data_IF_357069898214
#
_entry.id   IF_357069898214
#
_cell.length_a   1.000
_cell.length_b   1.000
_cell.length_c   1.000
_cell.angle_alpha   90.00
_cell.angle_beta   90.00
_cell.angle_gamma   90.00
#
_symmetry.space_group_name_H-M   'P 1'
#
loop_
_entity.id
_entity.type
_entity.pdbx_description
1 polymer ?
#
# COMPACT_ATOMS: atom_id res chain seq x y z
N UNK A 1 -9.76 -1.45 13.43
CA UNK A 1 -8.93 -1.94 11.88
C UNK A 1 -9.64 -3.23 11.63
N UNK A 2 -10.21 -4.09 10.82
CA UNK A 2 -10.50 -5.18 10.13
C UNK A 2 -9.38 -5.94 9.41
N UNK A 3 -8.63 -6.54 10.37
CA UNK A 3 -7.72 -7.67 9.80
C UNK A 3 -7.83 -9.27 9.39
N UNK A 4 -7.63 -9.53 8.26
CA UNK A 4 -7.87 -11.14 8.24
C UNK A 4 -6.90 -11.42 7.02
N UNK A 5 -6.28 -12.92 7.28
CA UNK A 5 -5.41 -14.16 6.56
C UNK A 5 -6.41 -15.19 5.73
N UNK A 6 -5.96 -15.50 4.83
CA UNK A 6 -6.33 -16.68 3.73
C UNK A 6 -5.22 -17.45 3.10
N UNK A 7 -5.23 -18.94 3.69
CA UNK A 7 -4.16 -19.68 3.91
C UNK A 7 -4.98 -19.97 1.96
N UNK A 8 -4.15 -20.15 1.22
CA UNK A 8 -4.09 -20.80 -0.12
C UNK A 8 -4.70 -19.48 -1.07
N UNK A 9 -4.73 -18.65 -0.90
CA UNK A 9 -5.44 -17.37 -1.36
C UNK A 9 -3.74 -16.74 -1.91
N UNK A 10 -3.79 -16.65 -3.36
CA UNK A 10 -2.88 -15.74 -4.07
C UNK A 10 -4.20 -14.36 -3.95
N UNK A 11 -2.71 -13.42 -4.02
CA UNK A 11 -3.37 -11.76 -4.20
C UNK A 11 -4.68 -11.56 -4.53
N UNK A 12 -5.08 -12.01 -5.28
CA UNK A 12 -5.87 -11.91 -6.64
C UNK A 12 -7.12 -12.11 -6.36
N UNK A 13 -7.00 -13.88 -5.57
CA UNK A 13 -8.03 -14.21 -4.85
C UNK A 13 -8.56 -13.28 -3.48
N UNK A 14 -8.03 -12.79 -3.00
CA UNK A 14 -8.13 -11.60 -1.73
C UNK A 14 -8.77 -10.41 -2.51
N UNK A 15 -8.44 -10.06 -3.54
CA UNK A 15 -8.57 -8.85 -3.60
C UNK A 15 -10.44 -9.00 -4.00
N UNK A 16 -10.67 -10.18 -4.75
CA UNK A 16 -11.81 -10.47 -5.18
C UNK A 16 -12.61 -10.20 -3.66
N UNK A 17 -12.42 -10.97 -2.67
CA UNK A 17 -13.09 -11.18 -1.64
C UNK A 17 -13.44 -9.52 -0.69
N UNK A 18 -11.72 -8.72 -1.30
CA UNK A 18 -12.33 -7.23 -0.79
C UNK A 18 -13.44 -6.65 -1.25
N UNK A 19 -13.30 -6.49 -2.62
CA UNK A 19 -14.39 -6.05 -3.65
C UNK A 19 -15.91 -6.29 -3.54
N UNK A 20 -15.49 -7.74 -2.89
CA UNK A 20 -17.12 -8.50 -2.77
C UNK A 20 -17.90 -7.65 -1.04
N UNK A 21 -16.69 -7.50 -0.26
CA UNK A 21 -17.31 -6.74 1.36
C UNK A 21 -17.20 -5.27 1.19
N UNK A 22 -16.63 -4.32 0.19
CA UNK A 22 -16.44 -3.03 -0.28
C UNK A 22 -18.01 -3.24 -1.29
N UNK A 23 -18.41 -4.01 -1.99
CA UNK A 23 -19.67 -3.28 -2.69
C UNK A 23 -20.89 -3.93 -1.90
N UNK A 24 -20.97 -4.98 -1.01
CA UNK A 24 -21.39 -5.48 0.00
C UNK A 24 -22.65 -4.32 1.05
N UNK A 25 -21.07 -3.70 1.85
CA UNK A 25 -21.19 -2.81 2.86
C UNK A 25 -21.43 -1.07 2.14
N UNK A 26 -20.86 -1.04 0.92
CA UNK A 26 -20.54 0.66 0.54
C UNK A 26 -22.14 0.91 -0.75
N UNK A 27 -22.77 -0.43 -1.32
CA UNK A 27 -23.55 -0.74 -2.61
C UNK A 27 -22.87 0.42 -3.42
N UNK A 28 -21.74 -0.18 -3.53
CA UNK A 28 -20.85 0.56 -4.82
C UNK A 28 -20.94 -0.54 -6.22
N UNK A 29 -20.08 0.16 -7.31
CA UNK A 29 -20.12 -0.77 -8.78
C UNK A 29 -19.10 -1.89 -8.48
N UNK A 30 -18.88 -2.76 -8.74
CA UNK A 30 -17.60 -3.52 -8.69
C UNK A 30 -15.99 -2.61 -9.25
N UNK A 31 -15.03 -3.03 -8.00
CA UNK A 31 -14.19 -1.99 -8.44
C UNK A 31 -13.22 -1.76 -9.56
N UNK A 32 -12.28 -1.10 -10.03
CA UNK A 32 -11.45 -1.32 -10.96
C UNK A 32 -10.26 -1.84 -10.35
N UNK A 33 -9.52 -2.46 -11.03
CA UNK A 33 -8.17 -3.06 -11.22
C UNK A 33 -6.67 -2.93 -11.85
N UNK A 34 -5.77 -1.96 -11.29
CA UNK A 34 -4.71 -1.61 -12.02
C UNK A 34 -3.40 -2.18 -11.05
N UNK A 35 -2.69 -2.14 -12.36
CA UNK A 35 -1.05 -2.64 -11.61
C UNK A 35 -0.18 -0.95 -11.40
N UNK A 36 0.33 -0.67 -10.62
CA UNK A 36 1.28 0.60 -9.74
C UNK A 36 2.06 1.02 -11.09
N UNK A 37 2.50 0.22 -11.84
CA UNK A 37 3.05 0.40 -13.28
C UNK A 37 1.68 1.10 -14.55
N UNK A 38 0.72 0.36 -14.66
CA UNK A 38 -0.34 1.24 -15.13
C UNK A 38 -0.86 2.44 -14.95
N UNK A 39 -1.19 2.38 -13.23
CA UNK A 39 -1.75 3.48 -12.79
C UNK A 39 -0.68 4.97 -12.92
N UNK A 40 0.70 4.69 -13.21
CA UNK A 40 1.58 5.83 -13.57
C UNK A 40 1.73 6.42 -15.12
N UNK A 41 1.64 5.26 -15.65
CA UNK A 41 1.62 5.57 -17.28
C UNK A 41 0.44 6.24 -17.52
N UNK A 42 -0.80 5.65 -16.79
CA UNK A 42 -2.39 6.41 -17.25
C UNK A 42 -2.29 8.31 -16.59
N UNK A 43 -2.10 8.17 -15.86
CA UNK A 43 -1.46 9.30 -15.29
C UNK A 43 -0.56 10.17 -14.79
N UNK A 44 0.38 9.93 -15.13
CA UNK A 44 1.85 10.48 -15.37
C UNK A 44 2.60 10.48 -16.27
N UNK A 45 1.99 9.57 -17.28
CA UNK A 45 3.00 9.46 -18.34
C UNK A 45 4.19 8.76 -18.33
N UNK A 46 4.58 8.02 -17.68
CA UNK A 46 6.09 7.68 -16.96
C UNK A 46 5.83 6.02 -16.55
N UNK A 47 7.19 5.12 -16.60
CA UNK A 47 6.86 3.73 -16.26
C UNK A 47 7.64 4.08 -14.87
N UNK A 48 7.35 3.62 -13.31
CA UNK A 48 7.81 3.83 -12.39
C UNK A 48 8.73 2.77 -12.09
N UNK A 49 8.68 1.75 -13.04
CA UNK A 49 9.68 0.35 -13.01
C UNK A 49 10.58 0.49 -13.53
N UNK A 50 11.41 1.60 -14.42
CA UNK A 50 12.19 1.70 -15.53
C UNK A 50 12.78 3.29 -15.48
N UNK A 51 12.03 4.22 -14.72
CA UNK A 51 12.16 5.70 -14.73
C UNK A 51 13.38 6.02 -13.71
N UNK A 52 14.64 6.90 -14.53
CA UNK A 52 15.50 7.26 -13.06
C UNK A 52 14.89 8.36 -12.69
N UNK A 53 15.82 8.68 -11.36
CA UNK A 53 15.41 9.81 -10.41
C UNK A 53 15.10 11.57 -11.41
N UNK A 54 15.71 11.60 -12.73
CA UNK A 54 15.79 12.75 -13.13
C UNK A 54 14.72 12.88 -13.66
N UNK A 55 14.13 11.70 -14.46
CA UNK A 55 12.68 11.84 -14.94
C UNK A 55 11.44 11.70 -13.73
N UNK A 56 11.76 11.15 -12.97
CA UNK A 56 10.84 11.49 -11.85
C UNK A 56 10.58 12.95 -10.77
N UNK A 57 11.84 13.53 -10.94
CA UNK A 57 11.85 14.80 -10.76
C UNK A 57 11.15 16.09 -11.57
N UNK A 58 11.03 15.11 -12.92
CA UNK A 58 10.70 15.96 -13.90
C UNK A 58 9.26 16.39 -14.22
N UNK A 59 8.62 14.87 -13.40
CA UNK A 59 7.15 14.51 -13.34
C UNK A 59 7.01 15.73 -11.88
N UNK A 60 7.51 15.46 -10.86
CA UNK A 60 7.10 16.00 -9.78
C UNK A 60 7.14 17.58 -9.76
N UNK A 61 7.80 18.14 -10.61
CA UNK A 61 8.28 19.76 -11.47
C UNK A 61 6.55 20.30 -12.04
N UNK A 62 6.08 19.04 -13.05
CA UNK A 62 4.82 19.24 -13.38
C UNK A 62 3.64 19.57 -12.86
N UNK A 63 3.78 19.22 -11.50
CA UNK A 63 2.94 19.01 -10.58
C UNK A 63 3.21 20.24 -9.28
N UNK A 64 4.37 20.76 -9.74
CA UNK A 64 4.63 22.00 -8.47
C UNK A 64 4.66 21.43 -7.67
N UNK A 65 5.88 20.33 -7.40
CA UNK A 65 6.08 19.01 -6.36
C UNK A 65 7.78 19.88 -6.17
N UNK A 66 8.10 20.79 -7.11
CA UNK A 66 9.91 20.74 -6.85
C UNK A 66 10.58 21.29 -5.43
N UNK A 67 9.63 21.48 -4.76
CA UNK A 67 10.05 22.30 -3.59
C UNK A 67 10.69 21.08 -2.56
N UNK A 68 10.03 19.77 -2.94
CA UNK A 68 10.28 18.42 -1.94
C UNK A 68 11.16 17.64 -2.78
N UNK A 69 10.95 17.50 -4.15
CA UNK A 69 11.45 16.43 -5.16
C UNK A 69 12.87 16.48 -5.33
N UNK A 70 13.36 18.15 -5.59
CA UNK A 70 14.67 18.26 -6.00
C UNK A 70 15.82 18.11 -4.90
N UNK A 71 15.13 17.67 -3.63
CA UNK A 71 16.06 17.82 -2.42
C UNK A 71 16.12 16.20 -1.94
N UNK A 72 15.07 15.78 -2.71
CA UNK A 72 14.45 14.28 -2.01
C UNK A 72 15.66 13.01 -2.95
N UNK A 73 16.43 12.22 -2.94
CA UNK A 73 17.34 11.23 -2.68
C UNK A 73 16.90 9.61 -2.91
N UNK A 74 15.91 9.35 -1.65
CA UNK A 74 15.61 7.84 -2.23
C UNK A 74 14.49 7.88 -3.58
N UNK A 75 14.83 7.04 -4.15
CA UNK A 75 13.87 6.61 -4.99
C UNK A 75 12.12 6.27 -4.92
N UNK A 76 12.35 5.60 -3.52
CA UNK A 76 11.05 5.59 -2.97
C UNK A 76 10.13 6.23 -2.32
N UNK A 77 10.98 7.32 -1.97
CA UNK A 77 10.24 8.83 -1.32
C UNK A 77 10.20 9.60 -2.87
N UNK A 78 10.19 9.88 -3.55
CA UNK A 78 9.86 10.24 -4.82
C UNK A 78 8.57 9.58 -5.58
N UNK A 79 8.53 8.02 -5.71
CA UNK A 79 7.47 7.41 -6.30
C UNK A 79 5.98 7.76 -5.62
N UNK A 80 6.64 7.45 -4.07
CA UNK A 80 5.01 7.47 -3.05
C UNK A 80 4.91 9.24 -3.18
N UNK A 81 5.57 10.14 -3.44
CA UNK A 81 5.16 11.59 -3.56
C UNK A 81 4.25 11.66 -5.00
N UNK A 82 4.96 10.83 -6.10
CA UNK A 82 3.98 10.90 -7.12
C UNK A 82 2.91 10.09 -7.37
N UNK A 83 2.97 9.37 -6.49
CA UNK A 83 1.79 8.08 -6.43
C UNK A 83 0.61 9.18 -5.63
N UNK A 84 0.84 9.55 -4.54
CA UNK A 84 -0.24 10.04 -3.81
C UNK A 84 -0.49 11.72 -3.97
N UNK A 85 0.23 12.61 -4.68
CA UNK A 85 -0.31 13.45 -5.68
C UNK A 85 -0.66 13.64 -6.68
N UNK A 86 -0.35 12.73 -7.70
CA UNK A 86 -0.69 12.70 -9.34
C UNK A 86 -1.46 11.62 -9.69
N UNK A 87 -1.23 10.38 -8.75
CA UNK A 87 -2.18 9.22 -9.45
C UNK A 87 -3.26 9.08 -8.44
N UNK A 88 -3.22 8.94 -7.28
CA UNK A 88 -4.32 8.66 -5.79
C UNK A 88 -5.74 9.85 -6.52
N UNK A 89 -5.00 10.86 -6.43
CA UNK A 89 -5.94 12.30 -6.66
C UNK A 89 -7.53 11.68 -7.81
N UNK A 90 -6.84 10.82 -8.58
CA UNK A 90 -7.54 10.63 -9.97
C UNK A 90 -8.23 9.25 -10.23
N UNK A 91 -7.70 8.68 -9.19
CA UNK A 91 -8.65 7.22 -8.52
C UNK A 91 -9.51 6.78 -7.83
N UNK A 92 -10.18 5.94 -7.76
CA UNK A 92 -11.37 5.72 -7.00
C UNK A 92 -12.52 6.75 -6.90
N UNK A 93 -12.44 7.28 -7.95
CA UNK A 93 -13.54 8.67 -7.85
C UNK A 93 -15.65 7.91 -8.03
N UNK A 94 -15.71 7.12 -9.25
CA UNK A 94 -16.98 6.42 -9.17
C UNK A 94 -16.88 5.29 -8.17
N UNK A 95 -16.06 4.43 -8.52
CA UNK A 95 -16.15 3.60 -7.82
C UNK A 95 -14.40 2.88 -7.43
N UNK A 96 -14.81 1.90 -6.59
CA UNK A 96 -13.58 1.67 -5.90
C UNK A 96 -12.43 1.56 -7.04
N UNK A 97 -10.83 1.32 -6.33
CA UNK A 97 -9.82 1.18 -7.56
C UNK A 97 -8.48 0.85 -6.60
N UNK A 98 -8.42 -0.58 -7.22
CA UNK A 98 -6.79 -1.53 -6.44
C UNK A 98 -5.81 -1.28 -7.29
N UNK A 99 -5.18 -0.46 -6.75
CA UNK A 99 -3.80 -0.40 -7.14
C UNK A 99 -2.54 -1.76 -6.46
N UNK A 100 -2.30 -2.72 -7.51
CA UNK A 100 -1.53 -4.00 -6.92
C UNK A 100 -0.04 -3.78 -7.81
N UNK A 101 0.93 -5.06 -7.87
CA UNK A 101 2.34 -4.96 -7.68
C UNK A 101 2.69 -3.67 -7.66
N UNK A 102 3.14 -2.82 -6.74
CA UNK A 102 3.87 -2.11 -5.75
C UNK A 102 5.56 -2.56 -6.29
N UNK A 103 5.98 -1.20 -6.73
CA UNK A 103 7.70 -1.90 -6.88
C UNK A 103 8.42 -2.24 -5.34
N UNK A 104 9.34 -3.42 -5.81
CA UNK A 104 9.64 -4.31 -4.66
C UNK A 104 10.69 -3.76 -3.72
N UNK A 105 10.76 -2.43 -3.92
CA UNK A 105 11.48 -2.02 -2.73
C UNK A 105 10.33 -1.50 -1.31
N UNK A 106 9.01 -1.41 -2.34
CA UNK A 106 8.02 -1.13 -1.17
C UNK A 106 6.88 -2.31 -0.85
N UNK A 107 7.97 -3.77 -1.10
CA UNK A 107 7.15 -4.84 -0.48
C UNK A 107 6.47 -4.88 0.78
N UNK A 108 6.91 -4.09 2.06
CA UNK A 108 6.98 -4.28 3.13
C UNK A 108 7.13 -5.72 3.74
N UNK A 109 5.81 -6.49 3.92
CA UNK A 109 5.86 -8.04 4.20
C UNK A 109 5.38 -8.97 3.05
N UNK A 110 5.40 -8.08 1.94
CA UNK A 110 4.95 -8.95 0.90
C UNK A 110 6.13 -9.85 0.31
N UNK A 111 5.24 -10.83 -0.51
CA UNK A 111 6.18 -11.55 -1.51
C UNK A 111 7.01 -11.06 -2.56
N UNK A 112 8.08 -11.21 -3.02
CA UNK A 112 8.12 -10.55 -4.64
C UNK A 112 7.71 -11.32 -5.65
N UNK A 113 7.43 -10.61 -6.63
CA UNK A 113 6.58 -11.46 -7.58
C UNK A 113 7.82 -12.42 -8.53
N UNK A 114 6.96 -13.14 -8.69
CA UNK A 114 7.88 -14.80 -9.41
C UNK A 114 8.17 -14.30 -10.93
N UNK A 115 6.87 -13.94 -11.18
CA UNK A 115 7.19 -13.09 -12.67
C UNK A 115 7.48 -11.92 -13.22
N UNK A 116 7.90 -10.85 -12.47
CA UNK A 116 8.69 -9.82 -12.53
C UNK A 116 9.34 -8.97 -11.20
N UNK A 117 10.10 -9.71 -10.63
CA UNK A 117 11.11 -9.64 -9.68
C UNK A 117 11.35 -8.14 -9.17
N UNK A 118 10.92 -6.75 -9.84
CA UNK A 118 10.86 -5.43 -9.58
C UNK A 118 9.53 -5.37 -9.06
N UNK A 119 8.85 -6.10 -8.81
CA UNK A 119 7.32 -5.44 -8.06
C UNK A 119 7.07 -6.47 -7.10
N UNK A 120 6.29 -6.42 -6.25
CA UNK A 120 5.88 -6.87 -5.00
C UNK A 120 4.56 -7.67 -5.15
N UNK A 121 3.53 -8.36 -4.29
CA UNK A 121 2.55 -9.24 -4.55
C UNK A 121 1.70 -8.14 -3.44
N UNK A 122 1.71 -6.71 -3.32
CA UNK A 122 0.80 -6.17 -2.75
C UNK A 122 -0.06 -5.66 -3.44
N UNK A 123 -1.09 -4.95 -2.75
CA UNK A 123 -2.07 -3.95 -3.26
C UNK A 123 -2.80 -2.99 -2.40
N UNK A 124 -3.36 -1.96 -2.51
CA UNK A 124 -3.76 -1.52 -1.71
C UNK A 124 -5.68 -0.58 -2.73
N UNK A 125 -6.38 -0.30 -1.69
CA UNK A 125 -7.54 0.07 -2.62
C UNK A 125 -7.85 1.42 -1.81
N UNK A 126 -8.41 2.42 -2.89
CA UNK A 126 -8.99 3.58 -2.75
C UNK A 126 -10.04 3.88 -3.46
N UNK A 127 -11.02 4.22 -2.39
CA UNK A 127 -12.22 5.21 -3.20
C UNK A 127 -12.74 6.10 -2.25
N UNK A 128 -13.24 7.53 -3.18
CA UNK A 128 -13.67 8.63 -3.05
C UNK A 128 -12.26 9.10 -2.57
N UNK A 129 -11.40 9.22 -2.56
CA UNK A 129 -9.76 9.79 -2.28
C UNK A 129 -9.16 9.26 -1.05
N UNK A 130 -9.77 7.87 -0.78
CA UNK A 130 -9.32 8.14 0.48
C UNK A 130 -8.53 5.87 0.44
N UNK A 131 -7.96 5.37 0.83
CA UNK A 131 -7.08 4.66 1.37
C UNK A 131 -8.10 3.53 2.01
N UNK A 132 -8.51 2.89 1.92
CA UNK A 132 -9.30 2.29 2.50
C UNK A 132 -8.59 0.40 3.46
N UNK A 133 -8.11 0.35 2.45
CA UNK A 133 -6.72 -0.99 2.75
C UNK A 133 -5.87 -1.30 2.12
N UNK A 134 -4.78 -2.03 2.96
CA UNK A 134 -3.29 -2.30 2.63
C UNK A 134 -3.16 -3.97 2.78
N UNK A 135 -2.76 -4.89 1.67
CA UNK A 135 -2.83 -6.12 1.72
C UNK A 135 -2.05 -7.19 0.65
N UNK A 136 -1.75 -8.45 0.88
CA UNK A 136 -0.64 -8.71 0.31
C UNK A 136 -0.54 -10.62 -0.04
N UNK A 137 0.26 -10.71 -0.56
CA UNK A 137 0.83 -11.75 -0.60
C UNK A 137 1.78 -12.17 0.55
N UNK A 138 1.42 -13.38 1.71
CA UNK A 138 2.54 -12.90 2.81
C UNK A 138 3.64 -13.50 2.71
N UNK A 139 4.75 -13.04 3.31
CA UNK A 139 6.36 -13.64 2.93
C UNK A 139 6.26 -14.63 4.07
N UNK A 140 6.85 -16.12 3.45
CA UNK A 140 6.61 -17.15 4.23
C UNK A 140 8.11 -17.33 4.36
N UNK A 141 9.31 -16.78 3.97
CA UNK A 141 10.53 -17.16 4.24
C UNK A 141 11.11 -16.23 5.52
N UNK A 142 11.34 -17.02 6.47
CA UNK A 142 12.13 -16.24 7.81
C UNK A 142 13.05 -15.25 7.54
N UNK A 143 14.04 -15.89 6.57
CA UNK A 143 15.24 -15.33 6.80
C UNK A 143 15.52 -14.11 5.73
N UNK A 144 14.76 -13.96 4.69
CA UNK A 144 14.52 -12.63 3.85
C UNK A 144 13.71 -11.93 5.23
N UNK A 145 12.73 -12.47 5.41
CA UNK A 145 12.06 -11.51 6.34
C UNK A 145 12.65 -10.76 7.70
N UNK A 146 13.77 -11.17 8.43
CA UNK A 146 14.93 -11.11 8.89
C UNK A 146 15.40 -9.72 8.58
N UNK A 147 16.09 -10.23 7.29
CA UNK A 147 16.92 -9.40 6.35
C UNK A 147 16.33 -8.26 6.08
N UNK A 148 14.72 -7.90 6.15
CA UNK A 148 14.17 -6.75 5.74
C UNK A 148 14.14 -6.30 6.58
N UNK A 149 13.59 -6.53 8.08
CA UNK A 149 13.59 -5.95 9.22
C UNK A 149 15.24 -4.92 9.49
N UNK A 150 16.53 -6.03 9.24
CA UNK A 150 17.70 -5.30 9.52
C UNK A 150 17.82 -4.08 8.62
N UNK A 151 17.58 -4.60 7.38
CA UNK A 151 17.65 -3.24 6.41
C UNK A 151 16.97 -1.66 7.04
N UNK A 152 15.40 -2.13 7.27
CA UNK A 152 14.82 -1.20 8.29
C UNK A 152 15.22 -0.14 9.26
N UNK A 153 16.12 -1.20 9.76
CA UNK A 153 16.87 -0.71 11.07
C UNK A 153 18.09 0.22 10.14
N UNK A 154 18.37 0.01 9.33
CA UNK A 154 19.48 0.67 8.79
C UNK A 154 18.89 2.20 8.08
N UNK A 155 17.59 1.73 7.61
CA UNK A 155 17.09 3.20 7.00
C UNK A 155 17.16 3.85 7.95
N UNK A 156 16.28 3.90 9.31
CA UNK A 156 16.36 4.06 10.60
C UNK A 156 16.71 5.10 10.64
N UNK A 157 18.30 4.19 11.05
CA UNK A 157 19.39 4.85 12.00
C UNK A 157 20.41 5.99 10.58
N UNK A 158 19.80 5.63 9.76
CA UNK A 158 20.61 6.49 8.70
C UNK A 158 19.65 7.85 8.42
N UNK A 159 18.03 7.80 8.97
CA UNK A 159 17.28 9.13 9.24
C UNK A 159 16.90 9.57 10.67
N UNK A 160 18.26 8.98 11.31
CA UNK A 160 18.05 9.53 12.64
C UNK A 160 16.59 9.12 13.27
N UNK A 161 16.11 8.30 13.49
CA UNK A 161 15.01 7.75 14.01
C UNK A 161 15.33 6.44 14.86
N UNK A 162 14.62 6.13 16.29
CA UNK A 162 14.95 4.86 17.09
C UNK A 162 14.97 3.68 16.13
N UNK A 163 15.81 2.94 16.30
CA UNK A 163 15.46 1.29 16.02
C UNK A 163 14.64 0.87 16.55
N UNK A 164 13.96 -0.38 16.32
CA UNK A 164 12.94 -0.95 16.64
C UNK A 164 13.71 -2.60 17.02
N UNK A 165 13.34 -2.95 18.24
CA UNK A 165 13.98 -4.46 18.05
C UNK A 165 13.04 -5.25 16.90
N UNK A 166 14.07 -6.75 16.80
CA UNK A 166 13.12 -7.68 15.40
C UNK A 166 12.24 -8.22 16.44
N UNK A 167 11.18 -8.51 16.07
CA UNK A 167 10.06 -9.83 16.82
C UNK A 167 10.91 -11.16 16.40
N UNK A 168 11.56 -12.04 17.45
CA UNK A 168 11.75 -12.78 17.13
C UNK A 168 10.80 -13.85 17.61
N UNK A 169 9.71 -13.98 17.60
CA UNK A 169 8.23 -14.53 18.08
C UNK A 169 7.67 -14.95 16.78
N UNK A 170 7.39 -13.75 15.97
CA UNK A 170 7.38 -13.51 14.53
C UNK A 170 8.14 -14.51 13.56
N UNK A 171 9.40 -14.33 13.88
CA UNK A 171 10.89 -15.29 13.16
C UNK A 171 10.47 -16.45 13.33
N UNK A 172 10.29 -16.96 14.38
CA UNK A 172 10.19 -18.21 14.82
C UNK A 172 9.15 -19.00 14.46
N UNK A 173 8.19 -18.29 14.41
CA UNK A 173 6.75 -18.73 13.78
C UNK A 173 6.39 -19.01 12.69
N UNK A 174 7.53 -18.30 11.33
CA UNK A 174 7.93 -18.08 9.81
C UNK A 174 8.90 -19.62 9.91
N UNK A 175 9.77 -19.48 10.70
CA UNK A 175 10.22 -20.65 10.52
C UNK A 175 10.07 -22.27 11.05
N UNK A 176 8.71 -22.09 11.63
CA UNK A 176 8.21 -23.44 12.05
C UNK A 176 7.01 -23.77 11.06
N UNK A 177 6.80 -22.54 10.28
CA UNK A 177 6.11 -22.93 8.81
C UNK A 177 4.69 -21.97 9.02
N UNK A 178 5.10 -21.24 8.22
CA UNK A 178 3.28 -20.23 8.10
C UNK A 178 3.12 -20.39 6.04
N UNK A 179 1.62 -21.61 6.42
CA UNK A 179 1.20 -21.91 5.05
C UNK A 179 1.38 -20.49 4.12
N UNK A 180 1.36 -20.81 2.86
CA UNK A 180 1.31 -19.72 1.63
C UNK A 180 -0.33 -18.91 2.14
N UNK A 181 -0.19 -18.20 1.86
CA UNK A 181 -2.10 -17.62 2.55
C UNK A 181 -1.48 -15.73 1.56
N UNK A 182 -2.83 -15.37 1.77
CA UNK A 182 -2.44 -13.37 1.71
C UNK A 182 -3.25 -12.81 2.64
N UNK A 183 -2.65 -11.80 3.08
CA UNK A 183 -3.62 -11.02 4.06
C UNK A 183 -4.11 -9.32 4.09
N UNK A 184 -4.86 -9.40 4.66
CA UNK A 184 -5.30 -7.69 4.25
C UNK A 184 -5.75 -6.90 5.86
N UNK A 185 -5.58 -6.00 5.79
CA UNK A 185 -6.18 -4.94 6.93
C UNK A 185 -6.59 -4.03 6.36
N UNK A 186 -8.08 -3.61 6.66
CA UNK A 186 -8.90 -2.33 6.22
C UNK A 186 -9.24 -1.59 7.27
N UNK A 187 -9.01 -0.13 6.82
CA UNK A 187 -10.01 0.92 8.17
C UNK A 187 -11.17 0.73 7.89
N UNK A 188 -11.29 0.27 9.43
CA UNK A 188 -13.45 0.22 9.17
C UNK A 188 -13.54 1.93 9.99
N UNK A 189 -12.89 2.62 10.54
CA UNK A 189 -13.90 4.08 10.23
C UNK A 189 -13.81 4.87 8.96
N UNK A 190 -13.04 4.42 8.39
CA UNK A 190 -13.14 5.08 6.81
C UNK A 190 -13.83 4.13 5.68
N UNK A 191 -14.13 3.27 6.07
CA UNK A 191 -15.45 2.20 5.39
C UNK A 191 -16.85 3.29 6.42
N UNK A 192 -16.71 2.81 7.01
CA UNK A 192 -17.85 3.70 7.97
C UNK A 192 -18.48 4.84 7.72
N UNK A 193 -17.21 5.75 7.38
CA UNK A 193 -17.30 7.28 7.08
C UNK A 193 -17.94 7.61 5.31
N UNK A 194 -17.08 6.99 4.67
CA UNK A 194 -17.98 6.28 3.19
C UNK A 194 -19.39 6.10 3.19
N UNK A 195 -19.40 4.95 4.10
CA UNK A 195 -20.48 4.19 3.73
C UNK A 195 -21.94 5.75 4.64
N UNK A 196 -21.56 6.12 5.47
CA UNK A 196 -22.19 7.44 6.40
C UNK A 196 -22.70 8.31 5.32
N UNK A 197 -21.62 8.71 4.23
CA UNK A 197 -21.06 9.99 4.14
C UNK A 197 -20.70 11.07 4.69
N UNK A 198 -19.58 10.53 6.10
CA UNK A 198 -19.36 11.48 6.52
C UNK A 198 -17.97 12.10 6.08
N UNK A 199 -17.87 13.44 6.75
CA UNK A 199 -16.82 14.14 6.10
C UNK A 199 -14.97 13.85 6.50
N UNK A 200 -15.42 13.60 8.19
CA UNK A 200 -14.51 13.29 8.98
C UNK A 200 -14.63 12.38 10.04
N UNK A 201 -13.36 11.70 10.12
CA UNK A 201 -12.98 10.62 11.06
C UNK A 201 -14.07 11.16 12.40
N UNK A 202 -13.94 11.91 12.96
CA UNK A 202 -14.29 12.36 14.36
C UNK A 202 -15.94 12.40 14.39
N UNK A 203 -16.68 12.03 13.15
CA UNK A 203 -18.25 12.13 13.01
C UNK A 203 -18.55 10.22 13.15
N UNK A 204 -17.56 9.55 12.97
CA UNK A 204 -17.85 8.09 13.11
C UNK A 204 -17.02 7.51 14.72
N UNK A 205 -16.71 8.14 15.35
CA UNK A 205 -16.28 7.73 16.32
C UNK A 205 -16.92 8.17 17.44
N UNK A 206 -17.14 7.24 18.49
CA UNK A 206 -18.05 8.07 20.00
C UNK A 206 -17.59 9.13 20.47
N UNK A 207 -16.10 9.10 20.36
CA UNK A 207 -15.46 10.37 20.95
C UNK A 207 -13.88 10.25 20.67
N UNK A 208 -13.71 11.42 19.88
CA UNK A 208 -12.56 11.65 19.60
C UNK A 208 -11.50 12.20 20.95
N UNK A 209 -9.77 12.02 20.45
CA UNK A 209 -8.99 12.19 21.09
C UNK A 209 -9.41 13.47 22.11
N UNK A 210 -9.83 14.32 21.67
CA UNK A 210 -10.08 15.45 22.48
C UNK A 210 -11.28 15.44 23.55
N UNK A 211 -11.86 14.37 23.33
CA UNK A 211 -13.03 13.76 24.22
C UNK A 211 -12.98 12.60 24.83
N UNK A 212 -11.72 12.23 24.61
CA UNK A 212 -11.75 10.61 24.80
C UNK A 212 -11.87 10.28 26.83
#
# INVERSE_FOLDING_TARGET
>A
MLEWYRPCYDMYRLINEVDDLLQQVLDCQPAESLSYQQAFQRHLEIDPLSADKTQLREVAAKLDLSNIADTEEDRDTLLQLLFTMGVEPHIGKDRPTFIYHFPASQASLAQISTEDHRVAERFEVYYKGIELANGFHELTDAREQQQRFEQDNRKRAARGLPQQPIDRHLLAALEAGLPDCSGVALGVDRVVMLALGAESIGEVLSFTVDRA
#
